data_IF_949040269164
#
_entry.id   IF_949040269164
#
_cell.length_a   1.000
_cell.length_b   1.000
_cell.length_c   1.000
_cell.angle_alpha   90.00
_cell.angle_beta   90.00
_cell.angle_gamma   90.00
#
_symmetry.space_group_name_H-M   'P 1'
#
loop_
_entity.id
_entity.type
_entity.pdbx_description
1 polymer ?
#
# COMPACT_ATOMS: atom_id res chain seq x y z
N UNK A 1 -13.62 -11.92 -13.36
CA UNK A 1 -14.03 -10.70 -13.66
C UNK A 1 -15.05 -9.81 -12.75
N UNK A 2 -14.86 -9.62 -11.54
CA UNK A 2 -15.46 -9.22 -10.23
C UNK A 2 -14.62 -8.33 -9.65
N UNK A 3 -14.44 -6.84 -9.92
CA UNK A 3 -14.13 -6.14 -9.30
C UNK A 3 -15.18 -5.45 -8.69
N UNK A 4 -15.70 -5.35 -7.10
CA UNK A 4 -16.57 -4.90 -6.37
C UNK A 4 -16.90 -3.51 -7.49
N UNK A 5 -17.94 -4.05 -8.20
CA UNK A 5 -18.89 -3.09 -8.54
C UNK A 5 -19.85 -3.12 -7.68
N UNK A 6 -19.92 -1.32 -6.40
CA UNK A 6 -21.02 -1.88 -5.60
C UNK A 6 -22.51 -1.47 -6.76
N UNK A 7 -23.55 -2.51 -6.82
CA UNK A 7 -24.69 -1.81 -7.63
C UNK A 7 -25.07 -0.46 -7.30
N UNK A 8 -25.74 -0.11 -8.07
CA UNK A 8 -26.60 0.96 -8.06
C UNK A 8 -27.85 0.97 -7.70
N UNK A 9 -28.24 1.87 -6.64
CA UNK A 9 -28.71 1.74 -5.87
C UNK A 9 -30.13 2.43 -6.25
N UNK A 10 -31.51 2.72 -6.33
CA UNK A 10 -32.53 3.67 -6.63
C UNK A 10 -32.78 4.29 -5.52
N UNK A 11 -32.83 5.62 -5.75
CA UNK A 11 -33.26 6.38 -4.65
C UNK A 11 -34.27 7.11 -5.62
N UNK A 12 -34.97 7.86 -4.76
CA UNK A 12 -36.79 8.74 -5.23
C UNK A 12 -36.84 9.94 -4.43
N UNK A 13 -36.87 11.32 -4.95
CA UNK A 13 -37.18 12.18 -3.75
C UNK A 13 -38.30 13.13 -4.97
N UNK A 14 -38.46 14.37 -4.59
CA UNK A 14 -39.61 15.11 -5.26
C UNK A 14 -39.02 15.71 -6.58
N UNK A 15 -37.88 16.13 -6.52
CA UNK A 15 -36.73 16.49 -7.96
C UNK A 15 -35.31 15.64 -7.77
N UNK A 16 -34.56 15.97 -8.50
CA UNK A 16 -33.64 14.47 -8.88
C UNK A 16 -32.75 15.55 -7.80
N UNK A 17 -32.54 17.02 -7.53
CA UNK A 17 -31.50 17.07 -6.47
C UNK A 17 -32.01 16.59 -4.97
N UNK A 18 -33.23 16.20 -4.80
CA UNK A 18 -33.77 15.54 -3.65
C UNK A 18 -33.55 14.11 -3.07
N UNK A 19 -33.43 13.13 -4.72
CA UNK A 19 -33.17 12.03 -4.56
C UNK A 19 -31.60 11.95 -4.64
N UNK A 20 -30.69 12.60 -4.83
CA UNK A 20 -29.49 12.77 -5.13
C UNK A 20 -28.91 13.49 -3.36
N UNK A 21 -29.63 14.29 -2.96
CA UNK A 21 -29.75 14.16 -1.04
C UNK A 21 -29.90 12.84 -0.59
N UNK A 22 -30.59 12.31 -0.63
CA UNK A 22 -31.00 11.54 0.00
C UNK A 22 -30.03 10.32 -0.59
N UNK A 23 -29.50 10.02 -1.53
CA UNK A 23 -28.14 8.98 -2.37
C UNK A 23 -27.01 9.70 -1.35
N UNK A 24 -26.63 10.99 -1.12
CA UNK A 24 -25.79 11.62 -0.43
C UNK A 24 -25.77 11.05 1.17
N UNK A 25 -26.87 11.41 2.21
CA UNK A 25 -26.84 11.00 3.18
C UNK A 25 -27.04 9.61 3.11
N UNK A 26 -27.31 8.75 2.45
CA UNK A 26 -27.57 7.52 2.81
C UNK A 26 -26.11 6.42 2.90
N UNK A 27 -25.20 7.42 1.67
CA UNK A 27 -23.59 7.20 1.37
C UNK A 27 -22.96 7.66 2.70
N UNK A 28 -23.37 8.47 2.64
CA UNK A 28 -22.46 9.40 3.86
C UNK A 28 -21.26 10.10 3.18
N UNK A 29 -21.72 10.71 2.02
CA UNK A 29 -20.34 11.01 1.36
C UNK A 29 -20.67 12.35 0.40
N UNK A 30 -20.03 13.38 -0.18
CA UNK A 30 -19.98 14.18 -0.62
C UNK A 30 -20.40 14.62 -2.07
N UNK A 31 -21.06 15.30 -3.30
CA UNK A 31 -21.67 15.19 -4.41
C UNK A 31 -20.22 14.59 -5.42
N UNK A 32 -18.85 14.67 -5.18
CA UNK A 32 -17.93 14.40 -5.92
C UNK A 32 -16.80 13.17 -5.68
N UNK A 33 -17.88 12.83 -4.95
CA UNK A 33 -17.74 11.14 -4.17
C UNK A 33 -18.94 10.16 -4.80
N UNK A 34 -19.89 10.24 -5.59
CA UNK A 34 -21.09 10.02 -5.86
C UNK A 34 -21.27 9.97 -7.55
N UNK A 35 -21.07 8.64 -8.35
CA UNK A 35 -21.72 8.43 -9.89
C UNK A 35 -23.23 8.09 -9.67
N UNK A 36 -23.63 8.84 -10.60
CA UNK A 36 -25.71 8.45 -10.64
C UNK A 36 -26.04 8.94 -12.22
N UNK A 37 -27.17 8.49 -12.41
CA UNK A 37 -27.86 8.58 -13.83
C UNK A 37 -29.18 8.79 -12.88
N UNK A 38 -29.88 9.67 -13.90
CA UNK A 38 -31.44 9.66 -13.81
C UNK A 38 -32.12 9.27 -14.29
N UNK A 39 -32.71 8.02 -14.18
CA UNK A 39 -33.74 7.62 -14.57
C UNK A 39 -34.98 8.05 -14.56
N UNK A 40 -35.57 8.91 -13.99
CA UNK A 40 -36.89 9.72 -14.18
C UNK A 40 -36.80 11.25 -13.32
N UNK A 41 -37.28 12.45 -14.29
CA UNK A 41 -36.79 13.68 -13.62
C UNK A 41 -37.45 14.11 -12.45
N UNK A 42 -38.92 13.10 -12.52
CA UNK A 42 -40.22 13.98 -11.90
C UNK A 42 -40.83 15.27 -12.33
N UNK A 43 -42.22 15.26 -11.78
CA UNK A 43 -42.87 16.30 -12.63
C UNK A 43 -43.61 16.59 -11.24
N UNK A 44 -44.20 17.94 -10.93
CA UNK A 44 -44.80 18.82 -10.01
C UNK A 44 -46.34 18.41 -10.38
N UNK A 45 -46.42 17.95 -11.16
CA UNK A 45 -48.35 18.05 -11.25
C UNK A 45 -48.90 19.05 -11.54
N UNK A 46 -50.14 19.23 -12.36
CA UNK A 46 -51.41 20.43 -12.35
C UNK A 46 -51.94 20.48 -11.29
N UNK A 47 -51.67 21.39 -10.26
CA UNK A 47 -52.27 21.28 -8.40
C UNK A 47 -52.34 20.30 -7.37
N UNK A 48 -51.19 19.86 -7.80
CA UNK A 48 -50.61 18.75 -6.98
C UNK A 48 -51.00 17.34 -7.26
N UNK A 49 -51.97 17.32 -8.40
CA UNK A 49 -52.82 16.40 -9.03
C UNK A 49 -51.91 15.25 -9.94
N UNK A 50 -51.41 14.19 -10.14
CA UNK A 50 -50.36 13.31 -10.92
C UNK A 50 -48.94 13.96 -10.24
N UNK A 51 -48.62 14.60 -9.73
CA UNK A 51 -47.35 14.51 -9.34
C UNK A 51 -46.19 13.40 -9.49
N UNK A 52 -45.29 12.75 -10.20
CA UNK A 52 -44.14 11.58 -10.18
C UNK A 52 -43.18 11.81 -9.40
N UNK A 53 -42.50 10.87 -8.91
CA UNK A 53 -41.04 11.55 -8.33
C UNK A 53 -40.02 11.22 -9.15
N UNK A 54 -39.32 11.79 -8.57
CA UNK A 54 -38.03 11.91 -9.68
C UNK A 54 -37.10 10.16 -9.14
N UNK A 55 -36.57 9.62 -9.90
CA UNK A 55 -35.90 8.42 -9.63
C UNK A 55 -34.43 8.50 -10.11
N UNK A 56 -32.99 8.27 -9.27
CA UNK A 56 -32.06 8.07 -9.73
C UNK A 56 -31.31 7.06 -9.39
N UNK A 57 -30.78 6.23 -10.27
CA UNK A 57 -29.51 5.19 -9.92
C UNK A 57 -28.35 5.97 -9.44
N UNK A 58 -27.45 5.46 -8.19
CA UNK A 58 -26.55 6.38 -7.52
C UNK A 58 -25.56 5.24 -6.98
N UNK A 59 -23.89 5.45 -6.99
CA UNK A 59 -23.46 4.42 -6.08
C UNK A 59 -22.45 5.18 -6.06
N UNK A 60 -21.51 4.67 -4.74
CA UNK A 60 -20.27 5.48 -4.31
C UNK A 60 -19.36 5.67 -4.64
N UNK A 61 -18.51 6.31 -5.37
CA UNK A 61 -17.44 6.48 -6.40
C UNK A 61 -16.49 5.62 -5.33
N UNK A 62 -15.35 4.76 -5.29
CA UNK A 62 -14.36 4.48 -4.50
C UNK A 62 -12.90 5.05 -5.23
N UNK A 63 -12.52 5.35 -4.11
CA UNK A 63 -11.20 6.11 -4.14
C UNK A 63 -10.08 4.98 -4.62
N UNK A 64 -8.70 5.44 -4.67
CA UNK A 64 -7.79 4.78 -4.67
C UNK A 64 -7.39 4.12 -3.50
N UNK A 65 -7.43 4.99 -1.99
CA UNK A 65 -7.65 4.60 -1.17
C UNK A 65 -8.35 2.91 -0.64
N UNK A 66 -9.62 3.76 -1.09
CA UNK A 66 -11.02 2.11 -0.68
C UNK A 66 -10.47 1.15 -1.94
N UNK A 67 -10.24 0.70 -2.78
CA UNK A 67 -9.35 -0.05 -3.26
C UNK A 67 -8.22 -0.82 -2.62
N UNK A 68 -7.24 0.01 -2.03
CA UNK A 68 -6.16 -0.34 -1.42
C UNK A 68 -6.74 -1.23 0.01
N UNK A 69 -7.55 -0.29 0.35
CA UNK A 69 -8.37 -0.69 1.89
C UNK A 69 -9.01 -2.10 1.69
N UNK A 70 -9.74 -2.34 0.75
CA UNK A 70 -10.52 -3.58 -0.02
C UNK A 70 -9.74 -4.34 -0.42
N UNK A 71 -8.71 -4.29 -0.99
CA UNK A 71 -7.87 -5.38 -1.54
C UNK A 71 -7.12 -6.04 -0.44
N UNK A 72 -6.37 -4.90 0.70
CA UNK A 72 -5.34 -5.78 1.66
C UNK A 72 -6.33 -6.76 3.30
N UNK A 73 -7.79 -5.56 3.03
CA UNK A 73 -8.56 -6.29 3.98
C UNK A 73 -8.63 -8.06 3.64
N UNK A 74 -9.11 -8.15 1.98
CA UNK A 74 -9.44 -9.73 1.39
C UNK A 74 -8.09 -10.71 1.90
N UNK A 75 -6.79 -9.43 1.74
CA UNK A 75 -5.90 -10.64 1.85
C UNK A 75 -5.48 -11.24 3.53
N UNK A 76 -5.80 -10.34 4.05
CA UNK A 76 -5.52 -10.79 5.63
C UNK A 76 -6.60 -11.47 6.73
N UNK A 77 -8.05 -11.10 5.65
CA UNK A 77 -9.21 -12.01 5.82
C UNK A 77 -8.54 -13.46 5.48
N UNK A 78 -8.13 -13.37 4.44
CA UNK A 78 -7.68 -14.75 3.77
C UNK A 78 -6.65 -15.39 4.73
N UNK A 79 -5.90 -14.66 5.48
CA UNK A 79 -4.58 -15.44 6.18
C UNK A 79 -5.51 -15.27 7.69
N UNK A 80 -6.31 -15.05 7.73
CA UNK A 80 -7.25 -15.18 9.29
C UNK A 80 -6.29 -13.88 10.22
N UNK A 81 -6.01 -13.02 9.72
CA UNK A 81 -5.01 -11.95 10.29
C UNK A 81 -6.41 -10.40 10.41
N UNK A 82 -6.22 -10.11 11.82
CA UNK A 82 -6.63 -8.90 12.70
C UNK A 82 -5.48 -7.75 12.52
N UNK A 83 -6.13 -6.90 11.15
CA UNK A 83 -4.70 -5.94 10.75
C UNK A 83 -5.53 -4.20 11.07
N UNK A 84 -5.33 -3.72 11.23
CA UNK A 84 -5.92 -2.10 11.33
C UNK A 84 -4.77 -1.05 10.15
N UNK A 85 -5.62 -0.95 8.80
CA UNK A 85 -5.33 -0.62 7.71
C UNK A 85 -5.51 1.23 8.02
N UNK A 86 -4.12 1.73 8.15
CA UNK A 86 -4.31 3.04 7.97
C UNK A 86 -3.66 3.67 6.85
N UNK A 87 -4.55 4.51 5.86
CA UNK A 87 -4.09 5.06 4.60
C UNK A 87 -3.65 6.33 4.40
N UNK A 88 -2.79 7.04 4.20
CA UNK A 88 -2.87 8.74 3.83
C UNK A 88 -1.74 8.60 2.65
N UNK A 89 -2.58 9.62 1.78
CA UNK A 89 -1.84 10.11 0.41
C UNK A 89 -0.99 10.77 0.90
N UNK A 90 0.51 10.94 0.52
CA UNK A 90 1.51 11.04 0.25
C UNK A 90 1.55 12.68 0.37
N UNK A 91 2.40 13.64 1.26
CA UNK A 91 1.92 15.17 1.06
C UNK A 91 2.97 15.48 -0.26
N UNK A 92 4.24 15.28 -0.26
CA UNK A 92 5.08 15.36 -1.02
C UNK A 92 4.95 14.68 -2.64
N UNK A 93 4.48 13.82 -2.88
CA UNK A 93 4.61 12.94 -4.25
C UNK A 93 2.91 12.44 -4.21
N UNK A 94 2.79 13.19 -5.82
CA UNK A 94 1.54 12.83 -6.35
C UNK A 94 1.14 11.32 -6.39
N UNK A 95 -0.40 11.11 -6.54
CA UNK A 95 -0.45 9.30 -6.35
C UNK A 95 0.64 8.43 -5.81
N UNK A 96 1.09 8.62 -4.45
CA UNK A 96 1.43 8.08 -3.93
C UNK A 96 1.02 8.19 -2.45
N UNK A 97 0.53 6.08 -1.96
CA UNK A 97 0.12 6.57 -0.71
C UNK A 97 0.87 5.48 0.38
N UNK A 98 0.98 6.15 1.23
CA UNK A 98 1.58 5.71 2.45
C UNK A 98 0.62 4.59 2.95
N UNK A 99 1.20 3.13 3.19
CA UNK A 99 0.14 3.08 4.12
C UNK A 99 0.41 1.85 5.60
N UNK A 100 0.51 2.19 6.75
CA UNK A 100 0.85 1.43 8.19
C UNK A 100 -0.25 0.41 8.64
N UNK A 101 0.05 -0.76 8.75
CA UNK A 101 -0.49 -1.68 9.14
C UNK A 101 0.05 -2.19 10.74
N UNK A 102 -0.95 -2.04 11.62
CA UNK A 102 -1.05 -2.61 12.63
C UNK A 102 -1.69 -3.73 13.28
N UNK A 103 -1.18 -4.44 14.25
CA UNK A 103 -2.11 -5.52 14.76
C UNK A 103 -1.45 -6.23 15.73
N UNK A 104 -1.96 -7.35 16.19
CA UNK A 104 -1.08 -7.95 17.36
C UNK A 104 -0.03 -9.07 16.56
N UNK A 105 0.02 -9.42 15.32
CA UNK A 105 1.30 -10.48 14.57
C UNK A 105 1.20 -9.89 13.73
N UNK A 106 2.08 -8.52 13.39
CA UNK A 106 3.25 -8.12 12.35
C UNK A 106 4.01 -8.66 11.92
N UNK A 107 4.85 -9.76 12.81
CA UNK A 107 5.91 -10.19 12.60
C UNK A 107 5.47 -11.27 11.80
N UNK A 108 4.27 -11.99 11.30
CA UNK A 108 3.61 -12.61 10.15
C UNK A 108 3.63 -11.68 9.06
N UNK A 109 3.28 -10.95 8.37
CA UNK A 109 2.81 -9.52 7.65
C UNK A 109 4.51 -9.13 7.02
N UNK A 110 5.52 -8.56 8.52
CA UNK A 110 6.63 -8.66 8.13
C UNK A 110 7.79 -9.70 7.68
N UNK A 111 7.41 -11.22 7.66
CA UNK A 111 8.37 -12.21 7.54
C UNK A 111 9.81 -12.51 7.44
N UNK A 112 10.45 -13.16 7.01
CA UNK A 112 11.87 -13.11 7.06
C UNK A 112 12.52 -12.33 6.34
N UNK A 113 12.87 -11.01 6.90
CA UNK A 113 13.51 -10.11 6.69
C UNK A 113 12.93 -9.04 6.13
N UNK A 114 11.92 -8.92 6.37
CA UNK A 114 10.73 -7.94 5.02
C UNK A 114 10.14 -8.53 4.12
N UNK A 115 10.52 -9.82 3.84
CA UNK A 115 10.34 -10.34 2.09
C UNK A 115 8.87 -10.32 2.00
N UNK A 116 7.57 -10.52 2.92
CA UNK A 116 6.37 -10.73 2.54
C UNK A 116 5.94 -9.41 3.03
N UNK A 117 6.19 -8.59 3.64
CA UNK A 117 6.02 -6.82 3.35
C UNK A 117 6.10 -6.65 1.99
N UNK A 118 7.57 -6.79 1.85
CA UNK A 118 8.02 -6.62 0.62
C UNK A 118 6.57 -7.25 -1.32
N UNK A 119 6.56 -8.67 -1.09
CA UNK A 119 6.11 -9.21 -1.49
C UNK A 119 4.66 -8.22 -1.35
N UNK A 120 3.60 -8.62 -0.38
CA UNK A 120 2.73 -7.94 -0.13
C UNK A 120 2.34 -6.63 -0.82
N UNK A 121 3.72 -5.65 -0.67
CA UNK A 121 3.81 -4.02 -0.94
C UNK A 121 3.39 -4.39 -2.43
N UNK A 122 4.11 -5.04 -3.10
CA UNK A 122 4.28 -5.53 -4.85
C UNK A 122 2.87 -5.77 -5.42
N UNK A 123 2.27 -6.71 -4.97
CA UNK A 123 1.01 -7.63 -5.11
C UNK A 123 -0.10 -6.25 -5.39
N UNK A 124 0.13 -5.35 -3.58
CA UNK A 124 -0.83 -4.22 -3.64
C UNK A 124 -0.83 -3.32 -4.48
N UNK A 125 0.49 -2.84 -4.77
CA UNK A 125 1.14 -2.28 -6.42
C UNK A 125 0.49 -2.63 -7.76
N UNK A 126 0.51 -3.87 -8.21
CA UNK A 126 0.26 -4.93 -9.11
C UNK A 126 -1.46 -4.66 -8.64
N UNK A 127 -2.22 -5.14 -8.29
CA UNK A 127 -4.02 -5.21 -7.91
C UNK A 127 -4.55 -3.45 -8.43
N UNK A 128 -3.49 -2.71 -7.52
CA UNK A 128 -4.35 -1.12 -7.97
C UNK A 128 -3.85 -1.03 -9.57
N UNK A 129 -2.60 -1.12 -10.03
CA UNK A 129 -2.70 0.00 -10.87
C UNK A 129 -2.93 -1.46 -12.49
N UNK A 130 -3.90 -2.04 -12.24
CA UNK A 130 -4.35 -3.55 -12.82
C UNK A 130 -5.20 -2.32 -13.97
N UNK A 131 -6.29 -1.70 -13.45
CA UNK A 131 -7.30 -0.80 -14.16
C UNK A 131 -7.09 0.69 -13.91
N UNK A 132 -6.06 1.21 -13.93
CA UNK A 132 -5.94 2.60 -13.58
C UNK A 132 -4.91 2.75 -14.53
N UNK A 133 -5.55 4.19 -15.68
CA UNK A 133 -4.76 4.91 -16.62
C UNK A 133 -4.03 5.61 -15.84
N UNK A 134 -3.58 5.94 -15.01
CA UNK A 134 -2.29 6.59 -14.09
C UNK A 134 -1.90 6.00 -12.93
N UNK A 135 -0.52 5.80 -13.12
CA UNK A 135 0.16 4.87 -12.23
C UNK A 135 0.51 5.52 -10.56
N UNK A 136 -0.07 4.44 -9.65
CA UNK A 136 -0.10 4.98 -8.44
C UNK A 136 0.59 4.20 -7.54
N UNK A 137 1.37 4.44 -6.73
CA UNK A 137 2.45 3.85 -5.97
C UNK A 137 1.82 3.81 -4.56
N UNK A 138 2.14 2.38 -4.09
CA UNK A 138 1.51 1.99 -2.63
C UNK A 138 2.62 1.69 -2.52
N UNK A 139 3.18 2.41 -0.71
CA UNK A 139 4.06 1.96 0.61
C UNK A 139 3.77 1.80 1.59
N UNK A 140 3.85 0.09 1.81
CA UNK A 140 3.54 -0.67 3.00
C UNK A 140 4.40 -0.56 3.94
N UNK A 141 4.83 -0.03 5.59
CA UNK A 141 5.16 -0.70 6.39
C UNK A 141 4.83 -0.87 7.46
N UNK A 142 5.16 -1.28 8.68
CA UNK A 142 4.55 -1.78 9.63
C UNK A 142 5.46 -1.33 10.91
N UNK A 143 4.83 -0.11 11.96
CA UNK A 143 5.93 -0.70 13.41
C UNK A 143 7.38 0.47 12.98
N UNK A 144 7.21 0.89 11.49
CA UNK A 144 8.84 1.35 11.26
C UNK A 144 9.46 0.04 10.81
N UNK A 145 9.52 -0.55 10.24
CA UNK A 145 10.21 -1.85 10.13
C UNK A 145 11.41 -1.79 9.10
N UNK A 146 10.75 -0.46 8.48
CA UNK A 146 12.26 -0.30 6.82
C UNK A 146 12.91 0.17 7.69
N UNK A 147 12.90 1.17 8.80
CA UNK A 147 13.96 2.08 9.18
C UNK A 147 14.82 1.38 10.23
N UNK A 148 14.10 0.52 11.20
CA UNK A 148 14.73 -0.38 12.22
C UNK A 148 15.29 -1.51 11.37
N UNK A 149 15.54 -2.10 10.20
CA UNK A 149 15.77 -3.18 9.70
C UNK A 149 17.05 -2.55 9.21
N UNK A 150 17.01 -1.04 8.25
CA UNK A 150 17.91 -0.31 8.01
C UNK A 150 18.87 -0.26 9.04
N UNK A 151 18.81 0.33 9.99
CA UNK A 151 19.85 0.37 11.62
C UNK A 151 20.69 -0.82 11.79
N UNK A 152 19.51 -1.80 11.79
CA UNK A 152 19.80 -3.34 11.95
C UNK A 152 21.50 -3.77 11.23
N UNK A 153 21.30 -3.25 10.06
CA UNK A 153 21.88 -3.95 8.88
C UNK A 153 23.34 -2.97 8.79
N UNK A 154 22.96 -1.66 8.80
CA UNK A 154 24.41 -0.69 9.27
C UNK A 154 25.13 -1.39 10.82
N UNK A 155 24.41 -1.71 11.38
CA UNK A 155 25.28 -2.05 12.65
C UNK A 155 25.93 -3.32 12.44
N UNK A 156 25.10 -4.32 11.76
CA UNK A 156 25.63 -5.21 11.46
C UNK A 156 27.40 -5.21 10.52
N UNK A 157 27.15 -3.97 9.91
CA UNK A 157 28.17 -3.90 8.56
C UNK A 157 29.35 -3.30 9.52
N UNK A 158 28.95 -2.32 10.61
CA UNK A 158 29.96 -2.41 11.54
C UNK A 158 31.41 -3.42 12.10
N UNK A 159 29.69 -4.04 12.99
CA UNK A 159 30.54 -5.06 13.45
C UNK A 159 31.34 -6.09 12.92
N UNK A 160 30.75 -6.34 11.66
CA UNK A 160 31.82 -7.33 10.75
C UNK A 160 32.92 -6.40 10.20
N UNK A 161 32.81 -5.58 9.78
CA UNK A 161 34.16 -4.51 9.80
C UNK A 161 35.13 -4.85 10.58
N UNK A 162 34.73 -4.30 12.22
CA UNK A 162 35.37 -4.55 13.31
C UNK A 162 36.26 -6.05 13.16
N UNK A 163 35.45 -6.82 13.21
CA UNK A 163 35.89 -8.18 12.56
C UNK A 163 37.09 -8.61 12.10
N UNK A 164 36.57 -7.64 10.58
CA UNK A 164 37.65 -8.53 9.61
C UNK A 164 39.11 -7.69 9.66
N UNK A 165 38.68 -6.16 10.42
CA UNK A 165 39.91 -5.79 10.85
C UNK A 165 40.84 -6.37 11.96
N UNK A 166 39.99 -7.03 12.71
CA UNK A 166 40.84 -7.67 14.21
C UNK A 166 41.18 -8.88 13.37
N UNK A 167 40.46 -9.90 12.46
CA UNK A 167 40.90 -11.11 12.37
C UNK A 167 41.72 -11.59 10.81
N UNK A 168 41.74 -10.06 10.43
CA UNK A 168 42.25 -10.08 8.67
C UNK A 168 41.64 -11.39 7.87
N UNK A 169 40.36 -11.97 8.28
CA UNK A 169 39.48 -12.98 7.32
C UNK A 169 38.59 -12.35 6.93
N UNK A 170 38.47 -12.40 5.54
CA UNK A 170 37.44 -11.87 5.13
C UNK A 170 35.77 -12.76 5.43
N UNK A 171 34.61 -11.73 5.61
CA UNK A 171 33.92 -12.10 5.91
C UNK A 171 32.41 -12.41 5.19
N UNK A 172 31.89 -13.47 4.57
CA UNK A 172 30.81 -13.40 3.71
C UNK A 172 29.66 -13.28 4.92
N UNK A 173 28.57 -12.41 4.64
CA UNK A 173 27.36 -12.25 5.07
C UNK A 173 26.01 -13.43 4.74
N UNK A 174 25.22 -13.83 5.07
CA UNK A 174 23.67 -14.49 4.61
C UNK A 174 22.92 -13.71 3.14
N UNK A 175 22.57 -14.27 2.63
CA UNK A 175 21.75 -13.72 1.14
C UNK A 175 20.49 -12.79 1.97
N UNK A 176 20.67 -11.84 0.99
CA UNK A 176 20.05 -10.97 1.29
C UNK A 176 19.56 -9.68 -0.36
N UNK A 177 18.56 -9.53 0.09
CA UNK A 177 17.91 -8.71 -1.22
C UNK A 177 18.67 -7.12 -1.70
N UNK A 178 18.91 -7.19 -2.69
CA UNK A 178 19.22 -6.26 -3.61
C UNK A 178 19.41 -4.70 -2.86
N UNK A 179 18.23 -3.97 -1.98
CA UNK A 179 18.16 -3.42 -1.44
C UNK A 179 19.34 -3.63 -0.07
N UNK A 180 18.72 -4.24 0.72
CA UNK A 180 19.87 -4.58 1.83
C UNK A 180 20.99 -4.78 1.42
N UNK A 181 22.02 -5.16 0.24
CA UNK A 181 23.07 -4.83 0.10
C UNK A 181 23.45 -3.78 -0.09
N UNK A 182 22.73 -2.98 -0.72
CA UNK A 182 22.74 -1.46 -1.15
C UNK A 182 23.30 -0.66 0.42
N UNK A 183 22.49 -1.14 1.87
CA UNK A 183 22.56 -0.43 2.61
C UNK A 183 24.24 -0.88 3.50
N UNK A 184 24.07 -2.21 3.26
CA UNK A 184 25.69 -2.36 3.79
C UNK A 184 26.75 -1.93 3.37
N UNK A 185 26.80 -1.73 1.79
CA UNK A 185 27.98 -1.26 1.22
C UNK A 185 27.75 0.54 1.02
N UNK A 186 27.05 1.14 1.48
CA UNK A 186 26.59 2.53 1.81
C UNK A 186 27.51 2.98 3.36
N UNK A 187 26.60 1.67 4.27
CA UNK A 187 27.74 2.02 5.70
C UNK A 187 29.14 1.59 5.65
N UNK A 188 30.03 1.03 4.58
CA UNK A 188 31.15 0.89 5.05
C UNK A 188 31.62 1.57 3.86
N UNK A 189 31.02 2.53 2.58
CA UNK A 189 31.84 3.18 1.42
C UNK A 189 32.93 4.04 1.99
N UNK A 190 32.80 4.55 2.80
CA UNK A 190 34.15 5.25 3.38
C UNK A 190 35.09 4.78 4.37
N UNK A 191 34.91 3.26 5.05
CA UNK A 191 35.76 2.93 5.66
C UNK A 191 37.22 2.85 5.16
N UNK A 192 38.01 2.73 5.95
CA UNK A 192 39.64 3.09 5.40
C UNK A 192 40.23 1.80 5.25
N UNK A 193 39.83 0.99 5.86
CA UNK A 193 40.59 -0.53 6.00
C UNK A 193 39.47 -1.61 5.76
N UNK A 194 38.06 -1.56 4.93
CA UNK A 194 37.70 -2.64 4.43
C UNK A 194 37.14 -2.16 3.33
N UNK A 195 36.85 -3.21 2.22
CA UNK A 195 36.36 -3.48 1.50
C UNK A 195 35.23 -3.66 1.34
N UNK A 196 34.03 -3.84 0.23
CA UNK A 196 32.42 -4.61 -0.06
C UNK A 196 32.35 -4.79 -1.19
N UNK A 197 32.04 -6.27 -1.56
CA UNK A 197 31.53 -6.79 -2.93
C UNK A 197 30.65 -7.72 -2.70
N UNK A 198 29.35 -8.23 -4.27
CA UNK A 198 28.32 -9.09 -3.62
C UNK A 198 28.91 -10.36 -4.76
N UNK A 199 28.46 -11.19 -4.21
CA UNK A 199 29.19 -12.67 -4.35
C UNK A 199 27.71 -13.45 -4.62
N UNK A 200 27.63 -14.21 -6.08
CA UNK A 200 26.62 -14.87 -6.34
C UNK A 200 25.51 -14.59 -6.83
N UNK A 201 24.64 -15.37 -7.46
CA UNK A 201 23.06 -15.11 -8.12
C UNK A 201 21.99 -14.85 -7.33
N UNK A 202 21.32 -14.30 -7.79
CA UNK A 202 19.72 -14.10 -6.59
C UNK A 202 19.17 -15.39 -6.96
N UNK A 203 18.62 -16.33 -5.74
CA UNK A 203 18.28 -15.53 -4.84
C UNK A 203 19.56 -15.55 -3.32
N UNK A 204 20.58 -16.57 -3.60
CA UNK A 204 21.62 -16.44 -2.65
C UNK A 204 22.65 -15.81 -2.73
N UNK A 205 22.36 -14.46 -3.39
CA UNK A 205 23.62 -13.34 -3.62
C UNK A 205 23.71 -12.58 -2.32
N UNK A 206 25.01 -12.62 -1.83
CA UNK A 206 25.33 -12.25 -0.65
C UNK A 206 26.60 -11.26 -0.75
N UNK A 207 26.84 -10.14 0.26
CA UNK A 207 27.38 -9.44 0.31
C UNK A 207 28.80 -10.33 1.59
N UNK A 208 30.46 -9.76 0.72
CA UNK A 208 31.52 -10.11 1.67
C UNK A 208 32.42 -8.87 1.84
N UNK A 209 32.51 -9.04 3.00
CA UNK A 209 33.87 -7.76 3.36
C UNK A 209 35.04 -8.14 3.77
N UNK A 210 35.96 -7.53 2.97
CA UNK A 210 37.48 -8.06 2.91
C UNK A 210 37.73 -6.70 3.26
N UNK A 211 39.24 -6.93 3.72
CA UNK A 211 40.61 -5.79 3.84
C UNK A 211 40.40 -5.14 2.41
N UNK A 212 41.17 -4.02 2.56
CA UNK A 212 41.58 -2.87 1.80
C UNK A 212 42.92 -3.77 1.39
N UNK A 213 43.34 -3.70 0.13
CA UNK A 213 44.55 -3.97 -0.14
C UNK A 213 45.76 -2.91 -0.18
#
# INVERSE_FOLDING_TARGET
REGIVMDFIEFTGKTVDDALTNALVEFGVTSDQIDYDVLEKGSSGFLGFNSKPAKIKARKKYTVADHIKNFLSQVFAAMGLEVEILINASAEEENVYDVELKGAEMGVLIGKRGQTLDSLQYLTNLAINKHSDTYTRVKLDTEDYRKRRKDTLENLAKNIAYKVKRTKKAVSLEPMNPFERRVIHSALQNDRYVETHSEGEEPYRKVVITLKR
#
